data_IF_639061510189
#
_entry.id   IF_639061510189
#
_cell.length_a   1.000
_cell.length_b   1.000
_cell.length_c   1.000
_cell.angle_alpha   90.00
_cell.angle_beta   90.00
_cell.angle_gamma   90.00
#
_symmetry.space_group_name_H-M   'P 1'
#
loop_
_entity.id
_entity.type
_entity.pdbx_description
1 polymer ?
#
# COMPACT_ATOMS: atom_id res chain seq x y z
N UNK A 1 21.90 33.64 1.40
CA UNK A 1 21.58 33.67 -0.60
C UNK A 1 21.44 31.79 0.12
N UNK A 2 20.14 31.40 -0.38
CA UNK A 2 20.19 29.72 0.23
C UNK A 2 21.08 29.22 -1.60
N UNK A 3 22.01 28.37 -0.36
CA UNK A 3 22.57 27.60 -1.94
C UNK A 3 22.36 26.13 -1.05
N UNK A 4 22.61 25.29 -2.36
CA UNK A 4 22.49 23.83 -2.18
C UNK A 4 23.10 22.87 -0.52
N UNK A 5 22.72 22.66 0.45
CA UNK A 5 22.87 22.55 1.77
C UNK A 5 24.14 21.20 1.78
N UNK A 6 23.76 20.28 0.61
CA UNK A 6 24.98 19.33 -0.01
C UNK A 6 26.36 20.10 -0.39
N UNK A 7 26.51 20.52 -1.46
CA UNK A 7 27.29 20.89 -2.26
C UNK A 7 27.71 22.66 -2.26
N UNK A 8 26.94 23.72 -1.82
CA UNK A 8 26.72 24.79 -1.08
C UNK A 8 26.78 25.74 -2.34
N UNK A 9 26.71 25.01 -3.68
CA UNK A 9 26.76 25.38 -4.81
C UNK A 9 25.08 26.76 -4.88
N UNK A 10 25.25 26.95 -5.92
CA UNK A 10 23.53 28.20 -6.27
C UNK A 10 22.86 26.84 -6.95
N UNK A 11 21.50 26.73 -6.14
CA UNK A 11 20.44 25.79 -6.83
C UNK A 11 19.56 26.58 -7.53
N UNK A 12 19.62 25.75 -9.11
CA UNK A 12 18.52 25.85 -9.99
C UNK A 12 17.26 26.49 -9.50
N UNK A 13 16.98 28.22 -9.84
CA UNK A 13 15.97 28.99 -9.70
C UNK A 13 14.58 27.83 -10.89
N UNK A 14 15.11 27.52 -11.77
CA UNK A 14 13.73 26.63 -12.35
C UNK A 14 13.22 25.48 -11.35
N UNK A 15 14.01 24.65 -10.36
CA UNK A 15 13.30 23.89 -9.77
C UNK A 15 12.29 24.39 -9.18
N UNK A 16 12.15 25.74 -8.56
CA UNK A 16 10.98 26.42 -7.98
C UNK A 16 10.05 26.95 -8.76
N UNK A 17 10.71 27.45 -10.35
CA UNK A 17 9.69 28.32 -10.86
C UNK A 17 8.73 27.36 -11.60
N UNK A 18 9.42 25.84 -11.90
CA UNK A 18 8.53 25.30 -13.00
C UNK A 18 8.82 23.44 -12.43
N UNK A 19 8.84 23.50 -11.29
CA UNK A 19 9.06 21.40 -10.54
C UNK A 19 7.94 21.09 -11.58
N UNK A 20 8.84 20.11 -12.05
CA UNK A 20 8.45 18.91 -12.93
C UNK A 20 8.39 17.71 -11.76
N UNK A 21 6.80 17.51 -11.42
CA UNK A 21 6.77 15.81 -10.94
C UNK A 21 6.83 14.49 -12.13
N UNK A 22 7.69 13.76 -11.66
CA UNK A 22 7.54 12.78 -12.49
C UNK A 22 7.57 11.38 -11.20
N UNK A 23 6.09 11.05 -11.27
CA UNK A 23 5.62 9.97 -10.06
C UNK A 23 5.29 8.87 -11.31
N UNK A 24 6.01 7.56 -10.53
CA UNK A 24 5.92 6.47 -11.12
C UNK A 24 4.49 5.78 -10.21
N UNK A 25 3.43 5.05 -10.44
CA UNK A 25 2.73 3.93 -10.28
C UNK A 25 3.12 2.99 -9.57
N UNK A 26 4.26 2.72 -10.30
CA UNK A 26 4.79 1.50 -9.88
C UNK A 26 5.49 1.13 -8.78
N UNK A 27 6.51 2.40 -8.30
CA UNK A 27 7.09 3.19 -7.50
C UNK A 27 6.95 1.90 -5.77
N UNK A 28 8.03 1.27 -5.33
CA UNK A 28 8.34 0.70 -3.96
C UNK A 28 9.12 0.97 -3.07
N UNK A 29 8.62 0.95 -1.88
CA UNK A 29 9.37 1.37 -0.60
C UNK A 29 10.50 0.58 -0.72
N UNK A 30 11.81 1.99 -1.23
CA UNK A 30 12.91 1.37 -0.66
C UNK A 30 13.19 0.59 0.55
N UNK A 31 13.72 -0.87 0.74
CA UNK A 31 14.60 -1.75 1.86
C UNK A 31 12.95 -1.87 2.52
N UNK A 32 12.04 -1.68 1.83
CA UNK A 32 11.02 -2.14 2.46
C UNK A 32 11.25 -3.85 2.35
N UNK A 33 10.99 -4.79 3.36
CA UNK A 33 11.15 -6.13 3.35
C UNK A 33 9.82 -6.82 2.67
N UNK A 34 9.15 -7.64 1.44
CA UNK A 34 8.82 -8.14 0.46
C UNK A 34 8.27 -8.96 1.76
N UNK A 35 6.81 -8.87 2.07
CA UNK A 35 6.38 -9.09 3.28
C UNK A 35 6.69 -10.47 4.06
N UNK A 36 7.93 -10.71 4.91
CA UNK A 36 8.10 -11.25 5.59
C UNK A 36 7.46 -11.38 7.05
N UNK A 37 6.21 -12.27 6.45
CA UNK A 37 5.32 -12.78 7.28
C UNK A 37 6.04 -13.27 8.83
N UNK A 38 5.76 -12.17 9.96
CA UNK A 38 6.62 -12.44 11.02
C UNK A 38 5.42 -12.17 12.03
N UNK A 39 4.32 -13.01 12.01
CA UNK A 39 3.06 -12.82 12.60
C UNK A 39 2.46 -14.24 13.15
N UNK A 40 2.77 -15.31 13.95
CA UNK A 40 2.06 -16.22 14.51
C UNK A 40 0.68 -16.00 14.54
N UNK A 41 -0.02 -16.48 14.55
CA UNK A 41 -1.83 -16.17 15.54
C UNK A 41 -1.46 -16.75 16.80
N UNK A 42 -1.60 -16.14 17.84
CA UNK A 42 -2.06 -16.76 18.87
C UNK A 42 -3.02 -17.51 19.20
N UNK A 43 -2.09 -18.69 19.17
CA UNK A 43 -2.98 -19.92 19.39
C UNK A 43 -3.23 -20.39 21.00
N UNK A 44 -4.31 -20.37 21.21
CA UNK A 44 -4.90 -20.55 22.91
C UNK A 44 -3.92 -22.60 22.58
N UNK A 45 -3.12 -22.76 23.77
CA UNK A 45 -2.39 -23.88 23.67
C UNK A 45 -3.67 -25.07 24.12
N UNK A 46 -3.83 -26.24 23.78
CA UNK A 46 -3.85 -27.45 23.72
C UNK A 46 -2.63 -28.36 22.87
N UNK A 47 -2.13 -28.75 24.43
CA UNK A 47 -0.88 -29.78 23.80
C UNK A 47 -1.10 -30.68 23.25
N UNK A 48 -0.16 -31.04 21.93
CA UNK A 48 0.75 -32.20 21.72
C UNK A 48 2.07 -31.72 20.67
N UNK A 49 3.25 -32.45 21.16
CA UNK A 49 4.51 -31.92 20.48
C UNK A 49 4.53 -32.63 19.44
N UNK A 50 4.17 -32.09 17.95
CA UNK A 50 4.88 -32.61 16.99
C UNK A 50 5.35 -31.26 16.34
N UNK A 51 6.81 -31.56 16.64
CA UNK A 51 7.77 -30.25 15.88
C UNK A 51 7.95 -30.87 14.42
N UNK A 52 7.02 -29.58 14.09
CA UNK A 52 6.80 -29.55 12.30
C UNK A 52 7.77 -28.96 12.09
N UNK A 53 8.41 -29.45 10.74
CA UNK A 53 10.03 -28.95 10.34
C UNK A 53 10.03 -27.83 10.11
N UNK A 54 10.18 -26.37 11.03
CA UNK A 54 10.16 -25.15 10.82
C UNK A 54 11.07 -25.00 9.47
N UNK A 55 12.19 -25.64 9.51
CA UNK A 55 13.14 -25.08 8.32
C UNK A 55 12.68 -25.25 6.88
N UNK A 56 10.93 -26.64 6.51
CA UNK A 56 10.98 -27.01 5.86
C UNK A 56 9.72 -25.98 5.42
N UNK A 57 8.79 -24.92 6.52
CA UNK A 57 7.94 -24.22 6.37
C UNK A 57 8.25 -22.79 5.88
N UNK A 58 9.66 -22.42 6.49
CA UNK A 58 10.43 -21.03 6.29
C UNK A 58 10.85 -21.27 4.64
N UNK A 59 11.36 -22.12 4.11
CA UNK A 59 11.60 -22.71 3.00
C UNK A 59 10.73 -23.01 2.09
N UNK A 60 9.40 -23.39 1.97
CA UNK A 60 8.48 -23.35 1.22
C UNK A 60 7.74 -21.90 1.48
N UNK A 61 7.79 -20.90 2.31
CA UNK A 61 7.26 -20.06 2.54
C UNK A 61 8.16 -18.43 1.74
N UNK A 62 9.51 -18.85 1.82
CA UNK A 62 11.09 -18.02 1.16
C UNK A 62 10.33 -18.43 -0.28
N UNK A 63 10.12 -19.32 -0.79
CA UNK A 63 10.29 -19.57 -2.39
C UNK A 63 8.85 -19.47 -2.86
N UNK A 64 7.64 -18.94 -2.38
CA UNK A 64 6.83 -18.43 -3.14
C UNK A 64 6.50 -17.54 -4.16
N UNK A 65 6.60 -17.34 -5.28
CA UNK A 65 6.69 -16.10 -5.71
C UNK A 65 5.70 -15.15 -5.64
N UNK A 66 6.55 -14.01 -4.86
CA UNK A 66 5.26 -12.92 -4.24
C UNK A 66 4.82 -12.41 -5.38
N UNK A 67 3.29 -12.03 -5.99
CA UNK A 67 3.07 -11.45 -6.91
C UNK A 67 3.07 -10.14 -6.33
N UNK A 68 3.39 -8.86 -6.79
CA UNK A 68 3.34 -7.73 -6.60
C UNK A 68 1.64 -7.42 -6.67
N UNK A 69 1.25 -6.70 -5.48
CA UNK A 69 -0.32 -6.49 -5.44
C UNK A 69 -0.46 -5.07 -5.30
N UNK A 70 -1.66 -4.53 -5.92
CA UNK A 70 -1.34 -2.70 -5.77
C UNK A 70 -3.47 -2.62 -5.20
N UNK A 71 -2.96 -1.97 -4.26
CA UNK A 71 -4.45 -1.42 -3.89
C UNK A 71 -4.82 -0.19 -3.81
N UNK A 72 -6.58 -0.27 -5.02
CA UNK A 72 -6.84 0.70 -5.45
C UNK A 72 -7.93 1.47 -4.23
N UNK A 73 -8.75 2.37 -4.23
CA UNK A 73 -9.46 3.23 -4.18
C UNK A 73 -10.14 4.30 -5.33
N UNK A 74 -11.77 4.17 -5.12
CA UNK A 74 -12.54 4.78 -5.88
C UNK A 74 -12.66 6.16 -5.94
N UNK A 75 -12.14 6.84 -7.10
CA UNK A 75 -12.28 8.33 -7.15
C UNK A 75 -13.47 9.20 -6.89
N UNK A 76 -13.81 10.40 -6.57
CA UNK A 76 -15.39 10.79 -6.77
C UNK A 76 -15.44 10.62 -8.27
N UNK A 77 -15.19 11.49 -9.32
CA UNK A 77 -15.66 11.39 -10.49
C UNK A 77 -14.88 10.56 -11.60
N UNK A 78 -15.04 9.23 -11.18
CA UNK A 78 -14.48 8.10 -11.85
C UNK A 78 -13.32 7.91 -12.22
N UNK A 79 -12.60 6.65 -12.29
CA UNK A 79 -11.27 6.45 -12.12
C UNK A 79 -10.76 5.62 -10.77
N UNK A 80 -9.78 5.72 -10.57
CA UNK A 80 -8.94 4.57 -9.35
C UNK A 80 -7.93 5.73 -8.91
N UNK A 81 -7.19 6.00 -7.56
CA UNK A 81 -6.18 6.05 -6.74
C UNK A 81 -5.48 5.01 -6.49
N UNK A 82 -4.25 4.60 -7.00
CA UNK A 82 -3.35 3.71 -5.86
C UNK A 82 -3.45 4.23 -4.27
N UNK A 83 -3.53 3.63 -3.46
CA UNK A 83 -3.22 3.95 -1.79
C UNK A 83 -1.49 4.29 -1.90
N UNK A 84 -1.03 4.91 -0.78
CA UNK A 84 0.00 5.53 -0.62
C UNK A 84 0.77 3.97 0.11
N UNK A 85 1.71 4.02 -0.52
CA UNK A 85 2.87 2.81 -0.38
C UNK A 85 2.84 2.03 0.95
N UNK A 86 2.90 3.39 2.46
CA UNK A 86 2.57 2.40 3.56
C UNK A 86 1.65 1.81 4.18
N UNK A 87 0.44 2.34 3.50
CA UNK A 87 -1.02 2.11 3.71
C UNK A 87 -1.57 1.07 2.65
N UNK A 88 -0.88 0.91 1.82
CA UNK A 88 -0.76 -0.09 0.96
C UNK A 88 -0.25 -1.53 1.48
N UNK A 89 0.59 -1.40 2.41
CA UNK A 89 1.16 -2.44 3.01
C UNK A 89 0.53 -2.95 3.97
N UNK A 90 0.16 -2.01 4.93
CA UNK A 90 -0.67 -2.40 6.16
C UNK A 90 -2.12 -2.97 5.80
N UNK A 91 -2.37 -3.03 4.58
CA UNK A 91 -3.78 -3.21 3.88
C UNK A 91 -3.63 -4.66 3.48
N UNK A 92 -2.36 -4.80 2.26
CA UNK A 92 -2.08 -6.14 2.50
C UNK A 92 -1.62 -7.11 3.38
N UNK A 93 -1.10 -7.00 4.22
CA UNK A 93 -1.09 -7.93 5.43
C UNK A 93 -2.05 -8.15 6.07
N UNK A 94 -3.03 -6.96 6.88
CA UNK A 94 -4.38 -7.37 6.94
C UNK A 94 -4.98 -8.24 6.03
N UNK A 95 -4.97 -8.12 4.69
CA UNK A 95 -5.89 -8.85 4.34
C UNK A 95 -5.12 -10.27 3.75
N UNK A 96 -3.81 -10.69 3.76
CA UNK A 96 -3.24 -11.99 3.63
C UNK A 96 -3.69 -12.67 5.03
N UNK A 97 -3.45 -12.09 6.27
CA UNK A 97 -3.71 -12.59 7.44
C UNK A 97 -5.03 -13.05 7.70
N UNK A 98 -6.30 -12.62 6.76
CA UNK A 98 -7.53 -12.98 6.97
C UNK A 98 -8.11 -12.02 7.88
N UNK A 99 -7.86 -11.18 8.13
CA UNK A 99 -8.51 -9.92 8.86
C UNK A 99 -9.81 -9.44 7.67
N UNK A 100 -10.87 -9.72 9.02
CA UNK A 100 -12.05 -9.08 8.21
C UNK A 100 -12.20 -7.38 7.99
N UNK A 101 -11.54 -6.87 8.57
CA UNK A 101 -11.26 -5.52 8.41
C UNK A 101 -10.00 -4.60 9.12
N UNK A 102 -9.59 -3.49 8.57
CA UNK A 102 -8.34 -2.83 8.92
C UNK A 102 -8.66 -1.29 9.16
N UNK A 103 -7.57 -0.83 9.96
CA UNK A 103 -8.09 0.81 10.28
C UNK A 103 -6.63 1.31 9.76
N UNK A 104 -7.04 2.56 9.42
CA UNK A 104 -6.01 3.46 8.89
C UNK A 104 -6.40 4.82 8.96
N UNK A 105 -4.95 5.83 9.24
CA UNK A 105 -5.23 6.64 9.26
C UNK A 105 -4.11 7.91 8.14
N UNK A 106 -5.75 8.61 7.40
CA UNK A 106 -5.63 8.79 6.35
C UNK A 106 -5.71 10.61 6.45
N UNK A 107 -4.59 12.15 6.25
CA UNK A 107 -4.68 12.63 6.86
C UNK A 107 -4.75 13.20 8.35
N UNK A 108 -5.13 12.72 9.05
CA UNK A 108 -5.21 12.78 10.44
C UNK A 108 -6.65 12.20 10.69
N UNK A 109 -6.94 11.48 10.01
CA UNK A 109 -8.65 11.20 10.34
C UNK A 109 -8.92 9.26 10.09
N UNK A 110 -9.23 8.81 10.57
CA UNK A 110 -9.68 7.44 10.91
C UNK A 110 -9.82 7.10 9.73
N UNK A 111 -9.90 5.61 8.95
CA UNK A 111 -10.74 5.04 8.03
C UNK A 111 -10.88 3.34 7.80
N UNK A 112 -11.98 2.91 7.98
CA UNK A 112 -11.92 1.29 7.91
C UNK A 112 -11.63 0.87 6.45
N UNK A 113 -11.25 -0.17 6.58
CA UNK A 113 -11.23 -0.82 4.89
C UNK A 113 -11.91 -2.04 5.68
N UNK A 114 -13.10 -2.39 4.85
CA UNK A 114 -13.88 -3.11 5.10
C UNK A 114 -13.43 -4.14 3.73
N UNK A 115 -12.69 -5.51 4.24
CA UNK A 115 -12.63 -6.62 2.94
C UNK A 115 -13.79 -7.43 2.33
N UNK A 116 -14.78 -7.49 3.56
CA UNK A 116 -16.01 -8.12 3.02
C UNK A 116 -16.81 -7.27 1.58
N UNK A 117 -16.55 -6.21 2.19
CA UNK A 117 -17.48 -5.30 1.41
C UNK A 117 -16.60 -4.47 0.21
N UNK A 118 -15.51 -5.09 0.42
CA UNK A 118 -14.47 -4.34 -0.72
C UNK A 118 -15.03 -2.57 -0.66
N UNK A 119 -14.61 -2.03 0.69
CA UNK A 119 -15.03 -0.82 0.47
C UNK A 119 -14.19 0.11 1.91
N UNK A 120 -13.77 1.05 1.40
CA UNK A 120 -13.53 1.65 2.51
C UNK A 120 -14.35 3.15 2.88
N UNK A 121 -14.43 3.39 4.52
CA UNK A 121 -15.14 4.40 5.07
C UNK A 121 -14.45 5.13 6.20
N UNK A 122 -15.05 6.70 6.58
CA UNK A 122 -14.70 7.09 7.86
C UNK A 122 -15.34 6.24 8.54
N UNK A 123 -14.49 5.81 9.88
CA UNK A 123 -14.66 5.19 11.20
C UNK A 123 -16.63 6.18 11.70
N UNK A 124 -16.17 7.04 11.93
CA UNK A 124 -16.97 8.22 13.05
C UNK A 124 -17.75 8.89 12.08
N UNK A 125 -18.19 8.10 10.36
CA UNK A 125 -19.06 8.68 9.07
C UNK A 125 -19.02 8.10 8.17
N UNK A 126 -20.09 6.99 8.19
CA UNK A 126 -20.61 6.04 7.16
C UNK A 126 -20.96 6.15 5.93
N UNK A 127 -21.08 7.27 6.09
CA UNK A 127 -22.10 7.99 5.01
C UNK A 127 -20.96 8.50 3.48
N UNK A 128 -19.87 8.41 3.92
CA UNK A 128 -18.72 8.49 2.31
C UNK A 128 -17.77 7.40 2.28
N UNK A 129 -18.58 6.36 1.59
CA UNK A 129 -17.64 5.05 1.13
C UNK A 129 -17.08 5.34 0.17
N UNK A 130 -16.07 4.19 -0.60
CA UNK A 130 -15.53 4.63 -1.73
C UNK A 130 -15.49 2.93 -1.80
N UNK A 131 -15.36 2.38 -2.88
CA UNK A 131 -14.65 0.94 -3.26
C UNK A 131 -13.37 0.92 -3.47
N UNK A 132 -12.80 -0.45 -2.75
CA UNK A 132 -11.69 -0.46 -3.00
C UNK A 132 -11.20 -2.21 -3.92
N UNK A 133 -10.01 -2.05 -4.66
CA UNK A 133 -9.72 -3.32 -5.09
C UNK A 133 -8.19 -3.63 -5.02
N UNK A 134 -7.90 -4.71 -5.03
CA UNK A 134 -6.98 -5.46 -4.95
C UNK A 134 -6.16 -5.74 -6.62
N UNK A 135 -5.39 -5.47 -6.69
CA UNK A 135 -4.65 -5.80 -8.53
C UNK A 135 -3.80 -6.75 -8.17
N UNK A 136 -3.46 -7.30 -9.45
CA UNK A 136 -1.91 -7.50 -9.81
C UNK A 136 -0.94 -6.56 -10.49
N UNK A 137 -0.15 -6.59 -11.54
CA UNK A 137 0.53 -5.97 -12.23
C UNK A 137 0.22 -5.84 -13.57
N UNK A 138 -0.35 -6.71 -13.74
CA UNK A 138 -1.24 -6.79 -15.19
C UNK A 138 -2.49 -6.61 -15.28
N UNK A 139 -3.10 -6.38 -14.60
CA UNK A 139 -4.68 -5.90 -14.08
C UNK A 139 -4.70 -4.45 -13.48
N UNK A 140 -3.52 -4.08 -13.16
CA UNK A 140 -3.24 -2.61 -12.66
C UNK A 140 -2.64 -1.61 -14.24
N UNK A 141 -2.03 -2.05 -14.97
CA UNK A 141 -1.85 -1.86 -16.16
C UNK A 141 -2.97 -1.48 -17.21
N UNK A 142 -4.32 -2.28 -16.98
CA UNK A 142 -5.11 -2.53 -17.71
C UNK A 142 -6.43 -1.44 -17.20
N UNK A 143 -6.01 -0.68 -15.42
CA UNK A 143 -6.68 0.13 -14.94
C UNK A 143 -6.45 1.40 -15.16
N UNK A 144 -7.67 2.25 -15.06
CA UNK A 144 -7.47 3.54 -15.13
C UNK A 144 -7.13 4.43 -13.83
N UNK A 145 -5.93 4.25 -13.78
CA UNK A 145 -5.61 4.81 -12.04
C UNK A 145 -4.85 6.42 -12.71
N UNK A 146 -5.58 7.56 -11.72
CA UNK A 146 -5.52 8.97 -11.84
C UNK A 146 -4.06 9.21 -11.81
N UNK A 147 -3.57 8.21 -10.43
CA UNK A 147 -2.35 8.99 -9.31
C UNK A 147 -2.45 7.72 -8.38
N UNK A 148 -1.96 8.18 -7.02
CA UNK A 148 -1.16 7.67 -5.96
C UNK A 148 -1.56 8.84 -5.05
N UNK A 149 -2.51 8.44 -4.07
CA UNK A 149 -2.76 8.84 -2.97
C UNK A 149 -3.13 9.87 -3.57
N UNK A 150 -4.02 10.31 -4.22
CA UNK A 150 -4.39 12.08 -4.42
C UNK A 150 -3.53 12.96 -4.98
N UNK A 151 -2.43 12.61 -5.86
CA UNK A 151 -1.58 13.01 -6.46
C UNK A 151 -1.73 12.49 -7.77
N UNK A 152 -2.10 12.90 -9.26
CA UNK A 152 -1.92 13.07 -10.36
C UNK A 152 -0.89 12.14 -11.00
N UNK A 153 -0.74 11.05 -11.82
CA UNK A 153 0.38 10.68 -12.62
C UNK A 153 0.25 12.06 -13.64
N UNK A 154 1.54 12.37 -14.10
CA UNK A 154 1.23 13.16 -15.41
C UNK A 154 1.60 12.05 -16.86
N UNK A 155 0.50 11.83 -17.42
CA UNK A 155 0.26 10.83 -18.47
C UNK A 155 0.83 12.34 -19.50
N UNK A 156 1.70 12.01 -19.57
CA UNK A 156 2.84 13.30 -20.79
C UNK A 156 2.23 12.70 -22.38
#
# INVERSE_FOLDING_TARGET
MGGCPLCRGPIDTNLFKKPVQHLDLKMDIPGSPSTTNNSLPRVVKTEEDVKSDVGALNAALANAPEEKKYWLYRGRNQGWWRFDLRNEKDIEEAFTNGMPITELTICGRSYVIDFSKMEQYQKNNQNSSRDIKRVNATDFDGMDVKGLAGMFVNNH
#
